data_IF_540626265033
#
_entry.id   IF_540626265033
#
_cell.length_a   1.000
_cell.length_b   1.000
_cell.length_c   1.000
_cell.angle_alpha   90.00
_cell.angle_beta   90.00
_cell.angle_gamma   90.00
#
_symmetry.space_group_name_H-M   'P 1'
#
loop_
_entity.id
_entity.type
_entity.pdbx_description
1 polymer ?
#
# COMPACT_ATOMS: atom_id res chain seq x y z
N UNK A 1 22.72 18.41 -3.75
CA UNK A 1 21.66 17.63 -1.93
C UNK A 1 20.72 18.18 -2.48
N UNK A 2 19.75 17.62 -3.39
CA UNK A 2 18.21 17.73 -3.50
C UNK A 2 17.36 16.54 -2.58
N UNK A 3 17.31 16.22 -1.67
CA UNK A 3 16.11 14.99 -1.21
C UNK A 3 15.20 15.88 -0.79
N UNK A 4 14.12 16.86 -1.66
CA UNK A 4 12.78 17.17 -1.54
C UNK A 4 12.13 16.59 -2.23
N UNK A 5 11.19 15.88 -2.22
CA UNK A 5 10.36 15.68 -1.80
C UNK A 5 9.15 14.25 -1.53
N UNK A 6 9.10 14.01 -0.01
CA UNK A 6 7.85 13.09 0.48
C UNK A 6 6.75 14.00 0.00
N UNK A 7 5.99 13.49 -0.95
CA UNK A 7 4.38 14.10 -1.46
C UNK A 7 3.82 14.61 -0.43
N UNK A 8 4.03 15.21 0.78
CA UNK A 8 3.35 15.68 2.12
C UNK A 8 4.26 17.06 1.96
N UNK A 9 5.09 17.38 1.45
CA UNK A 9 5.49 18.60 1.80
C UNK A 9 5.75 19.93 0.33
N UNK A 10 5.21 19.30 -0.77
CA UNK A 10 4.96 19.72 -1.82
C UNK A 10 3.34 20.37 -2.20
N UNK A 11 2.73 21.53 -1.60
CA UNK A 11 1.71 21.94 -1.58
C UNK A 11 1.34 22.13 -3.04
N UNK A 12 2.05 22.32 -4.08
CA UNK A 12 1.39 22.52 -5.38
C UNK A 12 1.18 21.05 -5.85
N UNK A 13 1.97 20.16 -5.94
CA UNK A 13 1.65 18.74 -6.22
C UNK A 13 0.32 18.37 -5.58
N UNK A 14 -0.01 18.72 -3.83
CA UNK A 14 -1.09 18.16 -2.95
C UNK A 14 -2.44 18.84 -3.60
N UNK A 15 -2.13 20.05 -3.77
CA UNK A 15 -3.20 20.58 -4.91
C UNK A 15 -3.86 20.26 -6.07
N UNK A 16 -2.55 20.17 -6.60
CA UNK A 16 -3.00 19.42 -8.10
C UNK A 16 -3.32 17.87 -7.65
N UNK A 17 -2.92 17.07 -7.01
CA UNK A 17 -3.69 15.57 -7.30
C UNK A 17 -5.26 15.85 -6.55
N UNK A 18 -5.38 16.89 -5.52
CA UNK A 18 -6.99 17.10 -4.49
C UNK A 18 -7.68 17.68 -6.08
N UNK A 19 -7.35 18.28 -7.08
CA UNK A 19 -7.86 19.16 -8.15
C UNK A 19 -8.09 18.17 -8.95
N UNK A 20 -7.12 17.05 -8.97
CA UNK A 20 -7.61 16.12 -10.17
C UNK A 20 -8.48 15.17 -9.65
N UNK A 21 -8.19 14.62 -8.38
CA UNK A 21 -9.68 14.13 -7.87
C UNK A 21 -10.81 14.80 -7.53
N UNK A 22 -11.19 15.73 -7.57
CA UNK A 22 -12.20 16.58 -7.90
C UNK A 22 -12.48 16.04 -8.79
N UNK A 23 -11.98 16.55 -10.24
CA UNK A 23 -12.60 16.11 -11.63
C UNK A 23 -12.81 15.08 -12.00
N UNK A 24 -12.05 13.82 -11.46
CA UNK A 24 -12.76 12.48 -11.50
C UNK A 24 -13.99 12.71 -11.30
N UNK A 25 -13.94 12.77 -9.90
CA UNK A 25 -15.40 12.77 -9.07
C UNK A 25 -16.16 13.44 -10.24
N UNK A 26 -16.16 14.72 -10.77
CA UNK A 26 -17.18 14.97 -11.38
C UNK A 26 -17.74 14.37 -12.59
N UNK A 27 -16.54 13.77 -13.10
CA UNK A 27 -16.85 13.14 -14.35
C UNK A 27 -17.85 11.88 -14.20
N UNK A 28 -17.33 11.27 -12.99
CA UNK A 28 -18.19 9.91 -12.75
C UNK A 28 -19.56 10.35 -12.02
N UNK A 29 -19.66 11.19 -11.72
CA UNK A 29 -21.27 11.90 -11.76
C UNK A 29 -22.01 12.03 -12.92
N UNK A 30 -21.31 12.75 -13.60
CA UNK A 30 -21.67 13.38 -15.37
C UNK A 30 -22.05 12.16 -15.95
N UNK A 31 -21.43 11.11 -15.63
CA UNK A 31 -21.28 9.22 -16.95
C UNK A 31 -21.19 8.07 -16.58
N UNK A 32 -22.21 8.61 -14.71
CA UNK A 32 -22.21 7.07 -14.44
C UNK A 32 -22.54 6.27 -14.44
N UNK A 33 -24.13 6.28 -15.93
CA UNK A 33 -24.20 4.87 -16.23
C UNK A 33 -23.46 4.13 -17.14
N UNK A 34 -22.88 5.03 -17.93
CA UNK A 34 -21.84 4.16 -18.72
C UNK A 34 -20.73 3.81 -18.07
N UNK A 35 -20.00 4.51 -17.20
CA UNK A 35 -18.58 3.90 -16.24
C UNK A 35 -18.85 2.73 -15.67
N UNK A 36 -20.32 3.07 -14.72
CA UNK A 36 -20.69 2.05 -13.35
C UNK A 36 -20.64 0.81 -14.01
N UNK A 37 -20.89 0.29 -15.72
CA UNK A 37 -21.23 -0.73 -16.30
C UNK A 37 -19.69 -1.66 -16.58
N UNK A 38 -18.64 -0.68 -16.57
CA UNK A 38 -17.31 -1.25 -16.67
C UNK A 38 -16.82 -1.59 -15.58
N UNK A 39 -17.04 -1.58 -14.42
CA UNK A 39 -16.88 -2.18 -13.09
C UNK A 39 -18.00 -3.15 -12.53
N UNK A 40 -18.63 -3.48 -13.49
CA UNK A 40 -19.58 -4.45 -13.16
C UNK A 40 -19.00 -6.23 -12.70
N UNK A 41 -17.84 -6.09 -13.26
CA UNK A 41 -17.20 -7.21 -13.08
C UNK A 41 -16.51 -7.44 -11.80
N UNK A 42 -16.16 -6.82 -11.27
CA UNK A 42 -14.88 -5.77 -9.91
C UNK A 42 -15.58 -6.74 -8.86
N UNK A 43 -14.01 -7.80 -8.56
CA UNK A 43 -15.03 -8.43 -7.43
C UNK A 43 -14.16 -8.37 -6.13
N UNK A 44 -13.17 -7.63 -6.23
CA UNK A 44 -12.32 -7.47 -4.98
C UNK A 44 -11.96 -5.76 -5.19
N UNK A 45 -11.70 -5.51 -4.38
CA UNK A 45 -11.33 -4.12 -4.05
C UNK A 45 -10.28 -3.80 -2.86
N UNK A 46 -8.98 -4.08 -2.85
CA UNK A 46 -7.96 -4.00 -1.79
C UNK A 46 -7.11 -2.90 -1.34
N UNK A 47 -7.55 -2.54 -0.25
CA UNK A 47 -6.80 -1.98 0.83
C UNK A 47 -5.36 -1.69 0.92
N UNK A 48 -4.11 -1.87 1.17
CA UNK A 48 -3.24 -1.71 1.58
C UNK A 48 -3.10 -0.95 3.25
N UNK A 49 -2.50 -1.97 4.61
CA UNK A 49 -2.65 -0.91 5.78
C UNK A 49 -1.55 -1.37 6.15
N UNK A 50 -0.61 -0.61 6.63
CA UNK A 50 0.83 -0.60 7.21
C UNK A 50 1.42 0.58 7.70
N UNK A 51 2.61 0.74 7.62
CA UNK A 51 3.78 1.92 7.70
C UNK A 51 4.30 2.04 6.38
N UNK A 52 5.13 3.56 7.13
CA UNK A 52 5.39 4.61 5.77
C UNK A 52 7.38 3.48 5.74
N UNK A 53 7.34 3.37 4.53
CA UNK A 53 8.88 2.88 3.75
C UNK A 53 8.54 1.23 4.21
N UNK A 54 7.70 0.11 4.55
CA UNK A 54 7.56 -1.24 4.58
C UNK A 54 7.71 -1.57 3.09
N UNK A 55 7.24 -1.11 1.64
CA UNK A 55 7.47 -1.93 0.91
C UNK A 55 6.08 -1.53 -0.13
N UNK A 56 4.95 -1.00 -0.02
CA UNK A 56 3.70 -0.71 -0.29
C UNK A 56 4.10 -0.65 -1.72
N UNK A 57 5.21 0.35 -2.30
CA UNK A 57 5.32 0.86 -3.58
C UNK A 57 5.91 -0.45 -4.54
N UNK A 58 6.78 -0.99 -4.25
CA UNK A 58 7.09 -2.10 -5.14
C UNK A 58 6.04 -3.47 -5.10
N UNK A 59 5.10 -3.73 -3.82
CA UNK A 59 3.64 -4.56 -3.91
C UNK A 59 2.92 -4.29 -4.94
N UNK A 60 2.43 -2.89 -4.19
CA UNK A 60 1.63 -2.03 -5.60
C UNK A 60 1.42 -2.31 -6.92
N UNK A 61 3.23 -2.14 -7.30
CA UNK A 61 3.73 -2.22 -8.76
C UNK A 61 4.00 -3.64 -8.99
N UNK A 62 3.66 -4.61 -8.48
CA UNK A 62 4.13 -5.83 -8.83
C UNK A 62 2.35 -6.51 -9.39
N UNK A 63 1.33 -5.95 -8.40
CA UNK A 63 -0.06 -5.77 -8.37
C UNK A 63 -0.39 -5.21 -9.80
N UNK A 64 -0.32 -4.21 -10.01
CA UNK A 64 -0.36 -3.57 -10.82
C UNK A 64 0.11 -3.70 -12.54
N UNK A 65 1.20 -4.54 -12.55
CA UNK A 65 1.83 -5.16 -13.36
C UNK A 65 0.80 -6.41 -14.03
N UNK A 66 0.31 -6.78 -13.11
CA UNK A 66 -0.88 -8.32 -13.71
C UNK A 66 -2.23 -7.45 -14.79
N UNK A 67 -2.14 -8.22 -15.58
CA UNK A 67 -3.10 -8.33 -16.47
C UNK A 67 -4.82 -7.47 -15.84
N UNK A 68 -5.22 -8.11 -15.20
CA UNK A 68 -6.47 -8.06 -14.74
C UNK A 68 -6.80 -7.35 -13.11
N UNK A 69 -5.69 -6.41 -13.21
CA UNK A 69 -5.80 -5.82 -11.86
C UNK A 69 -4.79 -4.35 -12.08
N UNK A 70 -5.82 -3.27 -11.50
CA UNK A 70 -5.03 -2.12 -11.13
C UNK A 70 -4.91 -1.38 -10.19
N UNK A 71 -3.83 -1.02 -9.67
CA UNK A 71 -3.16 -0.48 -8.12
C UNK A 71 -3.29 0.96 -8.37
N UNK A 72 -3.61 1.87 -7.23
CA UNK A 72 -3.76 3.33 -7.46
C UNK A 72 -2.70 3.13 -6.81
N UNK A 73 -1.49 4.92 -6.59
CA UNK A 73 -0.77 4.94 -6.23
C UNK A 73 -0.71 6.28 -5.28
N UNK A 74 -1.19 5.83 -3.90
CA UNK A 74 -1.44 6.96 -2.95
C UNK A 74 -3.06 7.70 -3.30
N UNK A 75 -3.93 6.92 -3.97
CA UNK A 75 -5.05 7.65 -3.94
C UNK A 75 -5.75 8.28 -2.53
N UNK A 76 -5.46 7.39 -1.53
CA UNK A 76 -6.22 7.54 -0.37
C UNK A 76 -7.89 7.55 -0.51
N UNK A 77 -8.16 6.26 -0.77
CA UNK A 77 -8.88 5.58 -1.34
C UNK A 77 -10.24 5.83 -0.49
N UNK A 78 -9.82 5.80 0.83
CA UNK A 78 -10.81 6.35 2.01
C UNK A 78 -11.57 7.32 2.17
N UNK A 79 -10.81 8.14 1.71
CA UNK A 79 -10.61 10.02 1.51
C UNK A 79 -12.14 10.05 0.06
N UNK A 80 -12.01 9.15 -0.32
CA UNK A 80 -13.23 9.02 -1.48
C UNK A 80 -14.11 8.68 -1.39
N UNK A 81 -14.77 7.72 -0.16
CA UNK A 81 -15.40 6.58 -0.18
C UNK A 81 -16.82 7.30 0.81
N UNK A 82 -15.93 8.00 2.07
CA UNK A 82 -17.26 8.41 2.93
C UNK A 82 -18.30 7.66 3.72
N UNK A 83 -18.86 7.13 4.59
CA UNK A 83 -19.68 6.47 5.09
C UNK A 83 -20.77 5.44 4.16
N UNK A 84 -20.51 5.36 2.92
CA UNK A 84 -21.44 4.66 2.24
C UNK A 84 -20.49 4.37 1.24
N UNK A 85 -19.37 3.58 0.83
CA UNK A 85 -18.82 3.32 -0.46
C UNK A 85 -19.44 3.01 -1.71
N UNK A 86 -19.34 4.18 -2.48
CA UNK A 86 -19.47 3.79 -4.12
C UNK A 86 -18.38 3.17 -4.23
N UNK A 87 -18.62 1.88 -4.60
CA UNK A 87 -17.43 0.63 -5.00
C UNK A 87 -16.97 0.89 -6.42
N UNK A 88 -18.31 1.27 -7.81
CA UNK A 88 -17.82 1.48 -8.88
C UNK A 88 -17.37 2.79 -8.87
N UNK A 89 -17.87 4.14 -8.17
CA UNK A 89 -16.81 5.28 -8.03
C UNK A 89 -15.50 4.84 -7.83
N UNK A 90 -15.46 4.48 -6.58
CA UNK A 90 -13.84 3.68 -5.88
C UNK A 90 -12.92 3.04 -7.30
N UNK A 91 -13.49 2.62 -7.91
CA UNK A 91 -12.88 1.33 -8.73
C UNK A 91 -12.03 2.57 -10.28
N UNK A 92 -13.42 3.37 -10.37
CA UNK A 92 -13.34 4.50 -11.59
C UNK A 92 -12.15 5.24 -10.68
N UNK A 93 -12.00 6.37 -9.59
CA UNK A 93 -11.06 6.62 -9.48
C UNK A 93 -9.15 6.24 -9.38
N UNK A 94 -9.72 4.81 -8.63
CA UNK A 94 -8.50 3.58 -9.06
C UNK A 94 -7.89 3.81 -10.34
N UNK A 95 -8.66 3.33 -10.77
CA UNK A 95 -8.24 3.59 -12.83
C UNK A 95 -7.40 4.59 -12.76
N UNK A 96 -8.15 5.74 -12.77
CA UNK A 96 -7.77 7.06 -13.17
C UNK A 96 -6.05 7.61 -12.66
N UNK A 97 -6.11 6.99 -11.32
CA UNK A 97 -4.92 7.13 -10.42
C UNK A 97 -3.40 5.99 -11.47
N UNK A 98 -3.82 5.13 -11.76
CA UNK A 98 -3.02 4.21 -11.89
C UNK A 98 -2.72 4.71 -13.58
N UNK A 99 -3.57 4.65 -14.00
CA UNK A 99 -3.57 5.42 -15.98
C UNK A 99 -2.02 6.22 -15.97
N UNK A 100 -2.74 7.71 -14.81
CA UNK A 100 -1.76 8.80 -14.62
C UNK A 100 -0.19 8.68 -14.27
N UNK A 101 0.16 7.65 -13.42
CA UNK A 101 1.37 7.25 -13.07
C UNK A 101 1.91 6.38 -13.78
N UNK A 102 1.18 5.76 -14.75
CA UNK A 102 1.88 5.05 -15.79
C UNK A 102 2.59 5.88 -16.83
N UNK A 103 1.16 6.97 -17.34
CA UNK A 103 1.64 8.10 -17.90
C UNK A 103 2.76 9.23 -17.28
N UNK A 104 3.35 9.38 -16.30
CA UNK A 104 4.45 10.36 -15.41
C UNK A 104 5.75 9.23 -15.27
N UNK A 105 5.83 8.07 -15.96
CA UNK A 105 6.88 7.37 -15.72
C UNK A 105 7.55 6.63 -14.71
N UNK A 106 6.34 6.55 -13.80
CA UNK A 106 6.17 6.02 -12.78
C UNK A 106 7.45 5.81 -11.66
N UNK A 107 7.84 7.46 -11.36
CA UNK A 107 8.73 7.73 -10.49
C UNK A 107 8.39 7.90 -9.14
N UNK A 108 8.90 7.43 -8.14
CA UNK A 108 8.84 7.62 -6.85
C UNK A 108 9.70 7.29 -5.56
N UNK A 109 9.76 9.21 -5.55
CA UNK A 109 10.89 9.41 -4.53
C UNK A 109 12.56 8.66 -4.44
N UNK A 110 13.01 9.10 -5.56
CA UNK A 110 13.56 8.16 -6.76
C UNK A 110 14.15 7.39 -7.50
N UNK A 111 12.65 6.47 -7.42
CA UNK A 111 13.11 5.17 -7.68
C UNK A 111 11.82 5.67 -8.99
N UNK A 112 12.71 4.39 -10.17
CA UNK A 112 11.37 3.95 -11.19
C UNK A 112 10.72 3.01 -10.36
N UNK A 113 9.21 2.22 -10.51
CA UNK A 113 8.63 1.52 -10.43
C UNK A 113 7.98 1.24 -11.51
N UNK A 114 8.76 1.43 -13.06
CA UNK A 114 8.44 0.61 -13.89
C UNK A 114 8.47 -0.95 -13.95
N UNK A 115 8.08 -1.70 -14.50
CA UNK A 115 7.84 -3.41 -14.78
C UNK A 115 7.44 -3.45 -16.05
N UNK A 116 8.27 -4.09 -16.59
CA UNK A 116 8.19 -3.98 -18.27
C UNK A 116 6.83 -5.10 -18.69
N UNK A 117 5.87 -5.41 -18.32
CA UNK A 117 5.01 -6.62 -18.73
C UNK A 117 4.01 -5.83 -19.57
N UNK A 118 4.12 -4.49 -19.80
CA UNK A 118 3.34 -3.47 -20.87
C UNK A 118 1.62 -3.51 -20.00
N UNK A 119 1.92 -3.93 -18.63
CA UNK A 119 0.09 -3.88 -17.89
C UNK A 119 -0.37 -2.95 -17.46
N UNK A 120 0.89 -1.78 -17.19
CA UNK A 120 0.97 -0.71 -15.32
C UNK A 120 0.48 0.60 -15.78
N UNK A 121 -1.07 0.58 -15.17
CA UNK A 121 -1.88 1.29 -15.77
C UNK A 121 -3.13 0.52 -16.94
N UNK A 122 -2.84 -0.41 -17.29
CA UNK A 122 -4.01 -0.98 -18.45
C UNK A 122 -4.49 -1.94 -17.84
N UNK A 123 -5.46 -2.90 -18.57
CA UNK A 123 -5.63 -3.93 -18.17
C UNK A 123 -6.53 -4.94 -19.39
N UNK A 124 -6.58 -5.76 -18.96
CA UNK A 124 -7.20 -6.89 -20.15
C UNK A 124 -8.64 -7.26 -19.56
N UNK A 125 -9.50 -7.58 -18.38
CA UNK A 125 -10.38 -7.69 -17.74
C UNK A 125 -10.31 -7.27 -16.46
N UNK A 126 -10.64 -6.03 -15.72
CA UNK A 126 -10.48 -5.70 -14.74
C UNK A 126 -11.52 -6.08 -13.57
N UNK A 127 -10.73 -7.06 -12.87
CA UNK A 127 -11.57 -7.85 -11.38
C UNK A 127 -11.14 -7.28 -10.22
N UNK A 128 -9.85 -7.09 -10.47
CA UNK A 128 -9.40 -6.30 -8.73
C UNK A 128 -9.05 -5.26 -9.22
N UNK A 129 -9.09 -3.95 -8.10
CA UNK A 129 -8.22 -2.95 -7.83
C UNK A 129 -7.85 -2.66 -6.63
N UNK A 130 -6.92 -1.75 -6.20
CA UNK A 130 -6.35 -1.76 -5.23
C UNK A 130 -5.74 -0.47 -5.25
N UNK A 131 -5.89 -0.06 -3.49
CA UNK A 131 -5.04 1.42 -3.23
C UNK A 131 -3.66 1.29 -2.11
N UNK A 132 -2.59 1.26 -2.63
CA UNK A 132 -1.16 1.26 -1.85
C UNK A 132 -1.14 1.80 -0.93
N UNK A 133 -1.99 3.26 -0.70
CA UNK A 133 -1.56 3.96 0.45
C UNK A 133 -1.81 3.35 1.79
N UNK A 134 -0.74 2.41 2.48
CA UNK A 134 -0.83 1.81 3.70
C UNK A 134 -0.88 2.86 5.20
N UNK A 135 -0.13 4.03 5.41
CA UNK A 135 -0.10 4.90 6.40
C UNK A 135 -1.86 5.65 6.66
N UNK A 136 -1.82 6.28 5.89
CA UNK A 136 -3.09 6.37 5.90
C UNK A 136 -4.26 5.96 6.29
N UNK A 137 -4.14 4.97 5.18
CA UNK A 137 -5.58 3.76 5.55
C UNK A 137 -5.53 3.07 6.86
N UNK A 138 -3.84 2.76 7.53
CA UNK A 138 -4.19 2.18 9.13
C UNK A 138 -4.30 3.86 9.49
N UNK A 139 -4.05 4.65 9.58
CA UNK A 139 -4.83 5.82 10.54
C UNK A 139 -6.33 6.20 10.09
N UNK A 140 -6.61 5.88 9.50
CA UNK A 140 -8.13 6.61 9.04
C UNK A 140 -9.05 5.23 9.95
N UNK A 141 -8.92 4.09 9.65
CA UNK A 141 -9.66 2.83 10.70
C UNK A 141 -9.05 2.78 12.21
N UNK A 142 -7.97 3.03 12.54
CA UNK A 142 -7.66 3.03 13.81
C UNK A 142 -8.29 4.35 14.45
N UNK A 143 -8.32 5.48 13.76
CA UNK A 143 -9.35 6.83 14.15
C UNK A 143 -10.80 6.71 14.73
N UNK A 144 -10.78 5.79 13.19
CA UNK A 144 -12.47 5.47 12.98
C UNK A 144 -12.69 4.01 12.72
N UNK A 145 -12.81 3.02 14.00
CA UNK A 145 -12.89 1.87 13.37
C UNK A 145 -14.47 1.33 12.64
N UNK A 146 -15.54 1.96 13.25
CA UNK A 146 -16.45 1.79 12.46
C UNK A 146 -16.72 1.45 11.28
N UNK A 147 -15.59 2.08 10.48
CA UNK A 147 -15.38 2.13 8.84
C UNK A 147 -15.17 0.32 8.38
N UNK A 148 -14.51 0.00 9.37
CA UNK A 148 -14.44 -1.26 8.80
C UNK A 148 -15.33 -2.43 8.58
N UNK A 149 -16.31 -2.14 9.84
CA UNK A 149 -17.64 -2.55 9.50
C UNK A 149 -18.75 -2.42 8.24
N UNK A 150 -18.41 -1.16 7.90
CA UNK A 150 -19.23 -0.49 6.70
C UNK A 150 -18.07 -1.02 5.30
N UNK A 151 -16.65 -1.24 5.46
CA UNK A 151 -16.11 -2.49 4.38
C UNK A 151 -16.01 -3.39 4.45
N UNK A 152 -16.66 -4.11 5.42
CA UNK A 152 -16.93 -5.24 5.13
C UNK A 152 -17.88 -6.19 5.05
N UNK A 153 -19.24 -5.11 5.02
CA UNK A 153 -20.42 -5.49 4.42
C UNK A 153 -20.40 -4.98 2.92
N UNK A 154 -19.52 -4.68 2.35
CA UNK A 154 -19.57 -4.77 0.87
C UNK A 154 -18.92 -5.80 0.24
N UNK A 155 -20.19 -6.70 -0.45
CA UNK A 155 -20.15 -8.07 -0.92
C UNK A 155 -19.42 -8.08 -2.37
N UNK A 156 -19.88 -6.53 -3.22
CA UNK A 156 -19.32 -6.78 -4.42
C UNK A 156 -19.03 -5.35 -4.65
N UNK A 157 -17.55 -5.03 -5.25
CA UNK A 157 -16.38 -6.17 -4.82
C UNK A 157 -16.36 -6.63 -3.49
N UNK A 158 -15.79 -7.21 -3.04
CA UNK A 158 -15.23 -7.40 -1.49
C UNK A 158 -13.87 -6.84 -1.23
N UNK A 159 -13.94 -5.94 -0.10
CA UNK A 159 -12.92 -5.03 0.26
C UNK A 159 -12.25 -6.30 0.99
N UNK A 160 -10.28 -6.34 0.26
CA UNK A 160 -9.23 -7.35 1.04
C UNK A 160 -8.23 -6.19 1.68
N UNK A 161 -7.75 -6.47 2.71
CA UNK A 161 -6.59 -5.93 3.33
C UNK A 161 -5.11 -6.20 2.86
N UNK A 162 -4.05 -6.07 2.82
CA UNK A 162 -2.74 -6.35 2.63
C UNK A 162 -2.62 -5.47 3.07
N UNK A 163 -1.81 -6.10 4.61
CA UNK A 163 -0.54 -5.93 5.40
C UNK A 163 0.93 -6.29 5.47
N UNK A 164 1.49 -5.14 5.02
CA UNK A 164 3.27 -5.58 4.96
C UNK A 164 3.96 -5.26 5.21
N UNK A 165 4.60 -5.56 6.63
CA UNK A 165 5.47 -5.64 7.36
C UNK A 165 7.06 -5.27 6.96
N UNK A 166 7.85 -5.16 7.71
CA UNK A 166 9.42 -5.16 7.22
C UNK A 166 10.05 -4.84 8.66
N UNK A 167 11.64 -5.08 8.74
CA UNK A 167 12.02 -4.55 9.87
C UNK A 167 12.19 -3.31 10.51
N UNK A 168 11.21 -3.33 11.54
CA UNK A 168 11.05 -1.38 12.08
C UNK A 168 11.94 -0.47 12.02
N UNK A 169 13.41 -1.14 12.54
CA UNK A 169 14.72 -0.26 12.23
C UNK A 169 14.99 0.39 11.20
N UNK A 170 14.61 -0.39 9.94
CA UNK A 170 14.88 0.13 9.16
C UNK A 170 13.47 1.15 8.33
N UNK A 171 12.34 0.62 9.14
CA UNK A 171 11.19 1.87 8.25
C UNK A 171 11.28 3.12 9.20
N UNK A 172 11.46 2.91 10.58
CA UNK A 172 11.66 4.05 11.59
C UNK A 172 13.27 4.83 11.11
N UNK A 173 14.17 4.42 10.96
CA UNK A 173 15.60 5.11 10.16
C UNK A 173 15.10 5.61 8.92
N UNK A 174 14.35 5.14 8.02
CA UNK A 174 14.40 6.07 6.20
C UNK A 174 13.35 6.66 7.04
N UNK A 175 12.26 6.82 7.58
CA UNK A 175 11.08 7.34 8.26
C UNK A 175 11.92 8.91 8.78
N UNK A 176 12.42 8.66 9.94
CA UNK A 176 13.35 9.98 9.99
C UNK A 176 14.02 10.76 9.69
N UNK A 177 14.92 9.79 8.67
CA UNK A 177 15.60 10.46 7.78
C UNK A 177 15.03 11.42 6.83
N UNK A 178 14.15 11.51 6.12
CA UNK A 178 13.38 11.67 5.50
C UNK A 178 12.44 12.75 5.69
N UNK A 179 11.34 12.74 6.36
CA UNK A 179 11.08 13.51 7.75
C UNK A 179 11.90 14.83 7.92
N UNK A 180 13.06 14.54 8.25
CA UNK A 180 13.70 15.50 9.36
C UNK A 180 13.44 15.39 10.74
N UNK A 181 12.96 14.20 11.21
CA UNK A 181 12.62 14.28 13.08
C UNK A 181 13.66 13.20 13.75
N UNK A 182 13.53 13.56 15.00
CA UNK A 182 14.28 12.34 16.01
C UNK A 182 13.81 11.19 15.36
N UNK A 183 14.51 9.62 16.10
CA UNK A 183 14.30 8.81 16.13
C UNK A 183 13.20 8.26 17.04
N UNK A 184 13.38 9.16 18.15
CA UNK A 184 12.19 8.48 19.27
C UNK A 184 10.67 8.97 18.99
N UNK A 185 10.90 10.15 18.55
CA UNK A 185 9.28 10.74 17.44
C UNK A 185 9.06 10.06 16.94
N UNK A 186 9.71 9.44 15.49
CA UNK A 186 9.33 8.27 14.48
C UNK A 186 9.27 7.11 15.22
N UNK A 187 9.89 6.49 16.12
CA UNK A 187 9.41 5.43 17.20
C UNK A 187 8.22 5.26 17.84
N UNK A 188 7.89 6.61 18.05
CA UNK A 188 6.38 6.81 18.96
C UNK A 188 5.35 6.48 17.90
N UNK A 189 5.52 7.34 16.68
CA UNK A 189 4.81 7.44 15.42
C UNK A 189 4.38 5.67 14.76
N UNK A 190 5.47 5.07 14.31
CA UNK A 190 5.77 3.31 14.46
C UNK A 190 4.84 2.48 15.20
N UNK A 191 5.03 2.77 16.75
CA UNK A 191 4.29 1.55 17.56
C UNK A 191 3.02 2.26 17.70
N UNK A 192 2.51 3.92 16.94
CA UNK A 192 1.42 3.68 17.02
C UNK A 192 0.14 2.92 16.10
N UNK A 193 1.16 3.33 15.02
CA UNK A 193 0.60 2.32 13.73
C UNK A 193 0.63 1.17 13.77
N UNK A 194 1.53 0.74 14.90
CA UNK A 194 1.92 -0.86 15.51
C UNK A 194 0.43 -1.60 16.11
N UNK A 195 0.01 -0.45 16.55
CA UNK A 195 -1.11 -0.71 17.83
C UNK A 195 -2.91 -0.37 16.74
N UNK A 196 -2.62 0.65 16.03
CA UNK A 196 -3.79 0.24 15.25
C UNK A 196 -3.74 -0.42 14.25
N UNK A 197 -2.87 -1.06 13.31
CA UNK A 197 -2.74 -2.26 12.84
C UNK A 197 -3.20 -3.94 13.15
N UNK A 198 -2.87 -3.76 15.33
CA UNK A 198 -3.23 -5.18 15.99
C UNK A 198 -4.41 -5.21 16.37
N UNK A 199 -5.36 -3.17 16.19
CA UNK A 199 -6.63 -3.64 16.57
C UNK A 199 -7.57 -3.87 15.43
N UNK A 200 -7.00 -3.21 13.76
CA UNK A 200 -7.84 -3.49 12.51
C UNK A 200 -7.61 -4.98 12.56
N UNK A 201 -6.42 -5.44 12.42
CA UNK A 201 -6.58 -7.07 11.91
C UNK A 201 -7.26 -8.27 13.03
N UNK A 202 -7.39 -7.39 14.40
CA UNK A 202 -8.18 -8.19 15.36
C UNK A 202 -9.61 -8.54 14.84
N UNK A 203 -9.83 -7.23 13.94
CA UNK A 203 -11.57 -7.33 13.77
C UNK A 203 -11.69 -7.36 12.32
N UNK A 204 -11.02 -8.04 11.41
CA UNK A 204 -10.92 -8.61 10.31
C UNK A 204 -11.11 -10.18 10.13
N UNK A 205 -12.03 -10.83 9.49
CA UNK A 205 -12.04 -11.77 9.33
C UNK A 205 -10.81 -12.42 8.69
N UNK A 206 -10.16 -13.85 8.28
CA UNK A 206 -8.77 -14.35 7.76
C UNK A 206 -9.18 -14.53 6.52
N UNK A 207 -9.85 -14.59 5.99
CA UNK A 207 -10.26 -14.41 4.53
C UNK A 207 -10.61 -13.03 3.77
N UNK A 208 -10.09 -11.61 4.90
CA UNK A 208 -10.18 -10.82 4.57
C UNK A 208 -8.83 -9.69 4.64
N UNK A 209 -7.80 -10.47 5.23
CA UNK A 209 -6.43 -9.82 5.70
C UNK A 209 -5.41 -10.77 5.08
N UNK A 210 -4.40 -10.45 4.52
CA UNK A 210 -3.13 -10.95 4.05
C UNK A 210 -1.82 -10.59 5.20
N UNK A 211 -1.21 -10.88 6.01
CA UNK A 211 0.09 -10.03 5.99
C UNK A 211 1.36 -10.85 5.41
N UNK A 212 2.28 -10.10 4.97
CA UNK A 212 3.21 -9.80 4.31
C UNK A 212 4.68 -9.73 4.59
N UNK A 213 5.92 -9.98 4.54
CA UNK A 213 6.92 -9.47 5.01
C UNK A 213 7.62 -8.72 4.23
N UNK A 214 8.41 -7.97 3.76
CA UNK A 214 9.02 -7.40 2.62
C UNK A 214 10.24 -8.38 2.76
N UNK A 215 11.05 -8.83 3.41
CA UNK A 215 12.29 -9.38 3.17
C UNK A 215 12.27 -11.20 2.39
N UNK A 216 10.22 -11.44 2.65
CA UNK A 216 10.31 -12.34 2.23
C UNK A 216 9.89 -12.32 0.18
N UNK A 217 9.94 -10.96 -0.28
CA UNK A 217 10.17 -10.81 -1.30
C UNK A 217 11.14 -10.97 -2.16
N UNK A 218 12.46 -11.23 -1.20
CA UNK A 218 13.93 -11.19 -1.53
C UNK A 218 14.14 -12.40 -1.41
N UNK A 219 13.67 -12.91 -0.33
CA UNK A 219 14.12 -14.71 0.24
C UNK A 219 13.61 -15.10 -0.60
N UNK A 220 12.11 -15.34 -0.70
CA UNK A 220 10.82 -16.10 -1.64
C UNK A 220 9.98 -15.86 -2.36
N UNK A 221 10.77 -15.30 -3.44
CA UNK A 221 9.75 -13.99 -4.58
C UNK A 221 8.84 -15.00 -5.07
N UNK A 222 8.42 -16.40 -5.38
CA UNK A 222 7.49 -16.63 -6.10
C UNK A 222 6.59 -17.39 -5.38
N UNK A 223 7.22 -18.01 -3.58
CA UNK A 223 5.80 -18.13 -2.84
C UNK A 223 5.40 -17.21 -2.30
N UNK A 224 6.16 -15.81 -2.40
CA UNK A 224 5.43 -14.90 -1.57
C UNK A 224 4.61 -14.08 -2.52
N UNK A 225 4.59 -13.63 -3.94
CA UNK A 225 3.80 -13.24 -4.88
C UNK A 225 2.66 -14.08 -5.20
N UNK A 226 2.90 -15.93 -5.49
CA UNK A 226 1.72 -16.78 -5.43
C UNK A 226 0.81 -16.43 -4.39
N UNK A 227 1.22 -16.36 -3.30
CA UNK A 227 0.25 -16.02 -1.84
C UNK A 227 -0.59 -15.24 -2.15
N UNK A 228 -0.16 -13.88 -2.63
CA UNK A 228 -0.66 -12.62 -2.79
C UNK A 228 -1.77 -12.77 -3.72
N UNK A 229 -1.23 -13.35 -4.86
CA UNK A 229 -2.13 -13.32 -6.27
C UNK A 229 -3.21 -14.69 -5.70
N UNK A 230 -2.68 -15.72 -4.92
CA UNK A 230 -3.86 -16.02 -4.51
C UNK A 230 -4.97 -15.79 -3.56
N UNK A 231 -4.54 -15.26 -2.80
CA UNK A 231 -5.11 -14.07 -1.62
C UNK A 231 -6.21 -13.30 -2.80
N UNK A 232 -5.36 -12.74 -3.55
CA UNK A 232 -6.46 -11.73 -4.79
C UNK A 232 -7.61 -12.81 -5.65
N UNK A 233 -7.48 -13.95 -5.57
CA UNK A 233 -7.66 -14.91 -6.79
C UNK A 233 -7.69 -14.27 -8.50
N UNK A 234 -6.51 -14.00 -8.41
CA UNK A 234 -5.56 -13.79 -9.75
C UNK A 234 -4.91 -14.91 -10.51
N UNK A 235 -5.01 -14.82 -11.38
CA UNK A 235 -4.44 -15.67 -12.57
C UNK A 235 -2.49 -15.79 -12.43
N UNK A 236 -1.76 -16.56 -12.15
CA UNK A 236 -0.50 -16.69 -11.79
C UNK A 236 0.36 -16.70 -13.26
N UNK A 237 0.29 -15.64 -13.89
CA UNK A 237 1.11 -15.83 -15.30
C UNK A 237 2.87 -15.95 -14.78
N UNK A 238 3.27 -16.99 -15.31
CA UNK A 238 4.95 -17.23 -15.37
C UNK A 238 6.10 -16.06 -15.81
N UNK A 239 5.46 -15.27 -16.74
CA UNK A 239 6.23 -14.53 -17.60
C UNK A 239 5.92 -13.02 -17.16
N UNK A 240 4.87 -12.99 -16.47
CA UNK A 240 4.60 -11.61 -15.64
C UNK A 240 5.42 -12.15 -14.36
N UNK A 241 5.34 -13.12 -13.39
CA UNK A 241 5.94 -13.10 -12.44
C UNK A 241 7.16 -13.18 -12.79
N UNK A 242 8.21 -13.24 -13.54
CA UNK A 242 9.59 -13.35 -13.86
C UNK A 242 9.65 -11.68 -14.05
N UNK A 243 9.19 -11.20 -14.63
CA UNK A 243 9.12 -10.12 -14.88
C UNK A 243 9.27 -8.77 -13.39
N UNK A 244 7.95 -9.35 -12.96
CA UNK A 244 8.10 -8.42 -11.76
C UNK A 244 9.76 -8.97 -10.68
N UNK A 245 10.13 -10.39 -10.91
CA UNK A 245 10.65 -10.47 -10.20
C UNK A 245 12.80 -9.97 -10.70
N UNK A 246 12.82 -9.05 -12.11
CA UNK A 246 13.73 -8.62 -12.47
C UNK A 246 13.42 -7.01 -11.71
N UNK A 247 12.36 -6.88 -10.91
CA UNK A 247 12.24 -5.18 -10.38
C UNK A 247 12.21 -5.35 -8.89
N UNK A 248 12.77 -6.34 -8.45
CA UNK A 248 13.23 -6.79 -6.98
C UNK A 248 14.61 -6.35 -6.72
N UNK A 249 15.00 -5.59 -5.91
CA UNK A 249 16.20 -5.84 -5.08
C UNK A 249 17.11 -7.16 -4.80
N UNK A 250 18.38 -7.65 -5.15
CA UNK A 250 19.08 -8.70 -4.87
C UNK A 250 19.22 -8.84 -2.86
N UNK A 251 18.83 -7.72 -2.48
CA UNK A 251 19.24 -7.69 -1.12
C UNK A 251 18.60 -6.16 -0.23
N UNK A 252 18.32 -6.76 1.23
CA UNK A 252 17.48 -5.69 1.61
C UNK A 252 18.15 -4.29 2.03
N UNK A 253 17.75 -3.30 1.58
CA UNK A 253 18.09 -1.94 2.38
C UNK A 253 18.09 -2.19 3.75
N UNK A 254 19.27 -2.10 4.63
CA UNK A 254 19.78 -1.99 5.76
C UNK A 254 19.67 -0.61 6.39
N UNK A 255 18.48 0.25 6.27
CA UNK A 255 18.73 1.51 6.61
C UNK A 255 19.18 2.10 8.04
N UNK A 256 19.13 0.96 8.49
CA UNK A 256 19.03 0.76 10.03
C UNK A 256 20.15 1.09 10.80
N UNK A 257 21.44 1.02 10.16
CA UNK A 257 22.89 1.33 9.82
C UNK A 257 23.43 2.69 9.80
N UNK A 258 22.15 3.44 8.91
CA UNK A 258 22.64 4.86 7.96
C UNK A 258 22.16 5.94 9.84
N UNK A 259 21.91 6.09 10.74
CA UNK A 259 21.31 6.52 11.44
C UNK A 259 22.38 5.91 13.19
N UNK A 260 22.37 6.85 14.27
CA UNK A 260 22.88 6.55 15.46
C UNK A 260 21.76 6.04 16.22
N UNK A 261 21.21 5.15 16.60
CA UNK A 261 20.70 4.43 17.42
C UNK A 261 20.86 4.69 18.82
N UNK A 262 20.31 5.05 20.30
CA UNK A 262 21.14 4.90 21.32
C UNK A 262 20.36 3.16 22.00
N UNK A 263 21.47 2.59 22.51
CA UNK A 263 21.05 1.48 23.19
C UNK A 263 19.40 1.25 23.56
N UNK A 264 19.12 2.19 24.54
CA UNK A 264 18.03 2.05 25.33
C UNK A 264 16.82 2.26 24.31
N UNK A 265 17.18 2.80 23.23
CA UNK A 265 15.71 3.23 22.09
C UNK A 265 15.83 1.75 21.25
N UNK A 266 17.01 1.04 20.82
CA UNK A 266 16.94 -0.30 20.37
C UNK A 266 15.95 -1.25 21.55
N UNK A 267 16.59 -1.06 23.01
CA UNK A 267 15.74 -2.04 23.94
C UNK A 267 14.31 -1.70 23.98
N UNK A 268 14.11 -0.59 23.74
CA UNK A 268 12.54 0.06 23.71
C UNK A 268 11.50 -0.17 22.77
N UNK A 269 12.31 -0.32 20.89
CA UNK A 269 11.58 -0.87 20.04
C UNK A 269 11.28 -2.64 19.99
N UNK A 270 12.60 -3.32 20.69
CA UNK A 270 12.74 -4.66 20.46
C UNK A 270 11.87 -5.10 21.54
N UNK A 271 11.80 -4.54 22.76
CA UNK A 271 9.98 -5.06 24.24
C UNK A 271 9.11 -4.42 23.37
N UNK A 272 8.78 -3.39 22.83
CA UNK A 272 7.46 -3.08 22.49
C UNK A 272 6.99 -3.74 21.53
N UNK A 273 7.70 -3.85 20.12
CA UNK A 273 7.23 -4.79 19.14
C UNK A 273 6.71 -6.37 19.28
N UNK A 274 7.12 -6.50 20.62
CA UNK A 274 6.48 -8.49 21.08
C UNK A 274 4.92 -7.93 21.67
N UNK A 275 4.60 -7.24 21.46
CA UNK A 275 3.41 -7.22 21.65
C UNK A 275 2.27 -7.05 20.26
N UNK A 276 3.30 -7.13 19.06
CA UNK A 276 2.36 -7.63 17.89
C UNK A 276 2.65 -8.68 16.84
N UNK A 277 2.01 -9.87 17.21
CA UNK A 277 2.67 -10.97 16.79
C UNK A 277 3.40 -10.69 15.16
N UNK A 278 2.63 -9.63 14.30
CA UNK A 278 3.19 -9.72 13.15
C UNK A 278 4.75 -8.95 13.02
N UNK A 279 4.80 -8.62 14.49
CA UNK A 279 6.64 -8.34 14.52
C UNK A 279 7.81 -8.80 15.35
N UNK A 280 6.96 -9.87 16.16
CA UNK A 280 7.78 -10.37 17.13
C UNK A 280 9.22 -10.86 16.61
N UNK A 281 9.18 -11.52 15.46
CA UNK A 281 10.46 -12.08 14.93
C UNK A 281 11.58 -11.21 14.68
N UNK A 282 11.37 -9.83 14.03
CA UNK A 282 12.02 -8.67 14.68
C UNK A 282 12.84 -8.09 15.29
N UNK A 283 13.95 -8.16 15.30
CA UNK A 283 15.02 -7.37 15.97
C UNK A 283 16.32 -6.62 15.51
N UNK A 284 17.05 -5.51 15.89
CA UNK A 284 18.16 -4.53 15.08
C UNK A 284 18.85 -5.64 14.03
N UNK A 285 18.74 -6.93 14.16
CA UNK A 285 20.17 -7.62 13.80
C UNK A 285 19.41 -8.17 12.39
N UNK A 286 18.00 -8.33 12.52
CA UNK A 286 17.55 -9.33 11.23
C UNK A 286 16.73 -8.51 10.42
#
# INVERSE_FOLDING_TARGET
MTAKTDLDNDVWLWFSVRWQRFVDQTRFSLQKERIATEFEQLKTCALFIGYPRSGHSIYGSILDAHPDMLVAHRLDALACVGKKPDMKKLGYLIKRNSERFAQNSRMLTGYAYDIDTGWQGKHRNLVAVADQEGKRTTLKLGENPELIETLLGQDKPMVKFIHITRNPFDNIATWSRRMGRSLEYTTDKYLELCRYNKEIISRLPENRVVTLRHEDLIDDFESTVGTLLDYLELEKDPHIIAKCRESVYSSPNQSRNKVNWSPDLVHRVETEIQAFDFMRHYHFGN
#
